data_IF_260663751088
#
_entry.id   IF_260663751088
#
_cell.length_a   1.000
_cell.length_b   1.000
_cell.length_c   1.000
_cell.angle_alpha   90.00
_cell.angle_beta   90.00
_cell.angle_gamma   90.00
#
_symmetry.space_group_name_H-M   'P 1'
#
loop_
_entity.id
_entity.type
_entity.pdbx_description
1 polymer ?
#
# COMPACT_ATOMS: atom_id res chain seq x y z
N UNK A 1 13.84 -10.48 7.20
CA UNK A 1 13.89 -11.37 8.39
C UNK A 1 12.85 -12.31 8.25
N UNK A 2 11.34 -12.50 8.16
CA UNK A 2 10.15 -13.43 8.12
C UNK A 2 10.45 -14.07 7.33
N UNK A 3 10.86 -13.69 5.83
CA UNK A 3 11.17 -15.10 5.18
C UNK A 3 12.57 -15.83 4.99
N UNK A 4 13.56 -15.31 6.07
CA UNK A 4 14.57 -15.95 6.33
C UNK A 4 14.49 -16.76 7.38
N UNK A 5 13.57 -16.62 8.35
CA UNK A 5 12.75 -17.43 9.37
C UNK A 5 11.80 -18.99 8.60
N UNK A 6 11.25 -18.47 8.09
CA UNK A 6 10.27 -18.96 7.23
C UNK A 6 11.17 -20.35 6.30
N UNK A 7 12.26 -19.73 5.87
CA UNK A 7 13.12 -20.75 5.00
C UNK A 7 13.76 -21.90 5.98
N UNK A 8 13.88 -21.10 7.15
CA UNK A 8 14.77 -21.99 7.77
C UNK A 8 13.96 -22.64 8.88
N UNK A 9 12.81 -22.91 8.27
CA UNK A 9 11.60 -23.05 9.91
C UNK A 9 11.66 -24.61 9.95
N UNK A 10 11.69 -25.29 8.97
CA UNK A 10 11.80 -26.98 8.83
C UNK A 10 12.76 -27.36 9.10
N UNK A 11 14.04 -27.22 9.31
CA UNK A 11 15.18 -27.01 9.85
C UNK A 11 15.51 -26.87 11.36
N UNK A 12 14.97 -25.98 11.71
CA UNK A 12 15.04 -25.42 13.39
C UNK A 12 14.20 -26.32 13.86
N UNK A 13 12.75 -26.93 13.04
CA UNK A 13 11.49 -27.86 13.69
C UNK A 13 12.26 -29.41 13.83
N UNK A 14 13.29 -29.36 13.24
CA UNK A 14 14.03 -30.84 13.15
C UNK A 14 14.67 -30.90 13.78
N UNK A 15 15.33 -29.90 14.02
CA UNK A 15 16.39 -29.70 14.97
C UNK A 15 16.12 -29.86 16.43
N UNK A 16 14.80 -29.00 16.50
CA UNK A 16 14.31 -29.14 18.19
C UNK A 16 13.85 -30.21 18.05
N UNK A 17 13.21 -30.73 17.25
CA UNK A 17 12.60 -32.21 17.58
C UNK A 17 13.42 -33.40 17.63
N UNK A 18 15.03 -33.43 17.19
CA UNK A 18 15.87 -34.68 17.32
C UNK A 18 16.42 -34.49 18.79
N UNK A 19 16.14 -33.12 19.80
CA UNK A 19 16.90 -32.66 20.59
C UNK A 19 15.67 -32.62 21.75
N UNK A 20 13.91 -33.04 20.99
CA UNK A 20 13.30 -32.92 22.84
C UNK A 20 12.50 -31.82 22.89
N UNK A 21 13.31 -30.91 22.42
CA UNK A 21 12.91 -29.09 22.98
C UNK A 21 11.51 -28.88 22.51
N UNK A 22 10.78 -29.64 21.31
CA UNK A 22 9.45 -29.27 20.79
C UNK A 22 8.66 -28.51 21.53
N UNK A 23 8.35 -28.64 22.71
CA UNK A 23 7.61 -28.58 23.83
C UNK A 23 7.45 -27.07 24.27
N UNK A 24 8.72 -26.93 24.58
CA UNK A 24 9.59 -25.64 24.84
C UNK A 24 8.71 -24.45 24.07
N UNK A 25 8.65 -24.80 22.58
CA UNK A 25 8.35 -23.51 21.29
C UNK A 25 7.19 -24.18 20.57
N UNK A 26 6.30 -24.98 21.54
CA UNK A 26 4.65 -25.27 20.60
C UNK A 26 3.92 -23.86 20.08
N UNK A 27 4.29 -22.84 21.06
CA UNK A 27 3.61 -21.38 20.65
C UNK A 27 4.29 -20.90 19.79
N UNK A 28 5.62 -21.05 19.31
CA UNK A 28 6.19 -20.25 18.05
C UNK A 28 6.03 -21.28 16.58
N UNK A 29 5.81 -22.98 17.07
CA UNK A 29 5.56 -23.82 16.46
C UNK A 29 4.37 -23.38 15.57
N UNK A 30 3.36 -23.50 16.24
CA UNK A 30 1.65 -23.09 15.60
C UNK A 30 1.82 -21.59 15.31
N UNK A 31 2.25 -20.77 15.36
CA UNK A 31 2.39 -19.51 14.22
C UNK A 31 3.33 -19.57 13.19
N UNK A 32 3.53 -20.42 12.72
CA UNK A 32 3.84 -20.68 10.73
C UNK A 32 3.10 -20.61 10.33
N UNK A 33 1.62 -20.58 10.17
CA UNK A 33 0.66 -19.83 9.02
C UNK A 33 0.49 -18.33 9.44
N UNK A 34 0.30 -17.86 10.45
CA UNK A 34 0.46 -16.50 10.52
C UNK A 34 1.73 -15.74 10.10
N UNK A 35 2.39 -16.34 9.85
CA UNK A 35 4.08 -15.99 9.67
C UNK A 35 3.60 -15.37 7.67
N UNK A 36 3.41 -17.09 7.59
CA UNK A 36 2.89 -17.16 6.24
C UNK A 36 1.99 -16.15 5.53
N UNK A 37 1.15 -16.03 5.81
CA UNK A 37 0.01 -14.88 5.66
C UNK A 37 0.57 -13.29 5.44
N UNK A 38 1.45 -13.28 7.46
CA UNK A 38 2.13 -11.93 7.45
C UNK A 38 3.49 -11.66 5.75
N UNK A 39 3.87 -12.87 5.46
CA UNK A 39 4.94 -12.50 4.18
C UNK A 39 4.12 -12.47 3.06
N UNK A 40 3.15 -13.29 2.94
CA UNK A 40 2.25 -12.93 1.52
C UNK A 40 1.69 -11.42 1.92
N UNK A 41 1.09 -10.74 2.36
CA UNK A 41 0.57 -9.80 2.88
C UNK A 41 2.11 -8.53 2.08
N UNK A 42 3.11 -8.84 2.52
CA UNK A 42 3.95 -8.06 2.05
C UNK A 42 4.47 -8.44 1.06
N UNK A 43 4.11 -9.61 0.38
CA UNK A 43 5.37 -9.31 -0.81
C UNK A 43 4.76 -8.94 -2.46
N UNK A 44 3.84 -7.87 -2.30
CA UNK A 44 3.45 -6.87 -3.33
C UNK A 44 4.07 -5.20 -3.06
N UNK A 45 4.93 -5.09 -2.10
CA UNK A 45 5.56 -4.43 -1.57
C UNK A 45 6.56 -4.61 -1.68
N UNK A 46 7.11 -5.60 -1.59
CA UNK A 46 8.49 -5.61 -2.08
C UNK A 46 8.32 -6.07 -3.34
N UNK A 47 7.93 -6.50 -4.21
CA UNK A 47 7.86 -6.13 -5.86
C UNK A 47 7.82 -4.59 -6.21
N UNK A 48 6.70 -4.01 -5.38
CA UNK A 48 6.83 -2.52 -6.11
C UNK A 48 8.29 -2.08 -5.18
N UNK A 49 8.99 -2.30 -4.60
CA UNK A 49 10.11 -1.42 -4.04
C UNK A 49 10.94 -1.77 -5.01
N UNK A 50 11.70 -3.42 -5.74
CA UNK A 50 12.20 -3.47 -6.30
C UNK A 50 12.12 -3.16 -8.02
N UNK A 51 10.74 -2.76 -9.03
CA UNK A 51 10.56 -1.93 -9.79
C UNK A 51 10.34 -0.93 -9.75
N UNK A 52 10.44 -0.56 -8.50
CA UNK A 52 10.69 1.47 -8.08
C UNK A 52 12.30 1.89 -8.24
N UNK A 53 13.07 0.94 -7.89
CA UNK A 53 14.45 0.96 -7.46
C UNK A 53 15.20 1.05 -9.07
N UNK A 54 14.32 0.52 -10.14
CA UNK A 54 15.25 0.37 -11.85
C UNK A 54 14.96 1.59 -12.32
N UNK A 55 16.58 2.14 -12.69
CA UNK A 55 15.87 3.47 -13.38
C UNK A 55 16.26 3.47 -14.50
N UNK A 56 14.68 3.36 -15.45
CA UNK A 56 14.06 3.56 -16.81
C UNK A 56 13.21 4.05 -16.85
N UNK A 57 13.09 4.00 -18.09
CA UNK A 57 11.99 5.25 -18.81
C UNK A 57 10.54 4.50 -18.51
N UNK A 58 9.45 5.57 -17.79
CA UNK A 58 8.39 5.09 -17.27
C UNK A 58 8.14 4.67 -15.83
N UNK A 59 9.31 5.10 -15.09
CA UNK A 59 9.29 4.31 -13.85
C UNK A 59 7.71 4.95 -12.88
N UNK A 60 7.13 6.14 -13.00
CA UNK A 60 6.38 6.85 -12.68
C UNK A 60 5.22 5.96 -13.20
N UNK A 61 5.15 5.41 -14.02
CA UNK A 61 3.87 4.98 -14.94
C UNK A 61 4.08 3.24 -13.96
N UNK A 62 4.94 2.98 -13.91
CA UNK A 62 5.13 1.44 -13.20
C UNK A 62 4.68 1.63 -11.94
N UNK A 63 5.72 2.81 -10.89
CA UNK A 63 5.58 2.63 -9.61
C UNK A 63 3.68 2.70 -9.51
N UNK A 64 3.43 3.33 -10.44
CA UNK A 64 1.91 3.76 -9.83
C UNK A 64 1.23 2.65 -10.09
N UNK A 65 1.22 2.21 -11.18
CA UNK A 65 0.62 0.46 -11.40
C UNK A 65 0.91 0.01 -10.28
N UNK A 66 2.32 -0.58 -9.39
CA UNK A 66 2.66 -1.56 -8.17
C UNK A 66 2.12 -0.59 -7.21
N UNK A 67 1.40 0.54 -6.90
CA UNK A 67 1.16 0.89 -5.97
C UNK A 67 -0.14 0.35 -6.06
N UNK A 68 -0.80 0.51 -7.11
CA UNK A 68 -2.55 0.00 -7.33
C UNK A 68 -2.55 -1.64 -6.91
N UNK A 69 -1.35 -2.20 -7.62
CA UNK A 69 -1.36 -3.77 -7.36
C UNK A 69 -1.57 -3.55 -5.34
N UNK A 70 -0.76 -3.09 -4.79
CA UNK A 70 -0.60 -3.33 -3.30
C UNK A 70 -1.94 -2.72 -2.82
N UNK A 71 -2.51 -1.91 -3.01
CA UNK A 71 -3.78 -1.26 -2.73
C UNK A 71 -4.75 -1.96 -2.85
N UNK A 72 -4.86 -2.99 -4.41
CA UNK A 72 -6.20 -4.09 -4.61
C UNK A 72 -5.78 -5.22 -3.33
N UNK A 73 -4.30 -5.76 -3.58
CA UNK A 73 -4.08 -6.52 -2.47
C UNK A 73 -4.34 -6.21 -0.88
N UNK A 74 -4.08 -5.17 -0.52
CA UNK A 74 -4.52 -4.81 1.02
C UNK A 74 -6.64 -4.72 1.26
N UNK A 75 -6.89 -4.47 -0.13
CA UNK A 75 -8.43 -4.51 0.01
C UNK A 75 -9.24 -5.81 0.10
N UNK A 76 -8.14 -6.63 -0.63
CA UNK A 76 -8.73 -8.43 -0.81
C UNK A 76 -8.67 -9.31 0.71
N UNK A 77 -9.32 -9.24 1.29
CA UNK A 77 -9.80 -10.40 2.80
C UNK A 77 -9.99 -11.68 1.91
N UNK A 78 -8.76 -12.00 2.28
CA UNK A 78 -9.16 -13.91 2.36
C UNK A 78 -10.06 -14.23 3.29
N UNK A 79 -10.67 -15.35 3.29
CA UNK A 79 -11.79 -15.81 3.84
C UNK A 79 -11.09 -16.80 4.92
N UNK A 80 -10.07 -16.86 4.77
CA UNK A 80 -9.42 -17.95 6.09
C UNK A 80 -8.60 -16.81 7.12
N UNK A 81 -8.68 -15.27 6.68
CA UNK A 81 -7.30 -14.87 6.83
C UNK A 81 -7.66 -14.92 8.99
N UNK A 82 -6.47 -14.94 9.69
CA UNK A 82 -6.69 -14.84 10.96
C UNK A 82 -6.70 -13.18 11.50
N UNK A 83 -7.26 -13.04 12.62
CA UNK A 83 -7.98 -12.16 12.87
C UNK A 83 -6.48 -10.69 13.51
N UNK A 84 -5.44 -11.21 13.51
CA UNK A 84 -3.85 -10.89 13.66
C UNK A 84 -3.71 -10.12 11.95
N UNK A 85 -3.91 -10.92 11.43
CA UNK A 85 -3.55 -10.49 9.88
C UNK A 85 -4.33 -9.40 9.63
N UNK A 86 -5.74 -9.68 9.80
CA UNK A 86 -6.80 -8.55 8.95
C UNK A 86 -6.52 -7.03 10.17
N UNK A 87 -6.46 -7.32 11.00
CA UNK A 87 -6.13 -6.04 11.78
C UNK A 87 -4.92 -5.57 11.31
N UNK A 88 -4.10 -6.15 11.32
CA UNK A 88 -2.45 -5.46 10.49
C UNK A 88 -2.54 -4.74 9.05
N UNK A 89 -3.65 -5.55 8.30
CA UNK A 89 -4.15 -5.28 7.00
C UNK A 89 -4.91 -4.05 6.47
N UNK A 90 -5.55 -4.00 8.26
CA UNK A 90 -6.19 -2.50 8.09
C UNK A 90 -5.20 -1.16 8.68
N UNK A 91 -4.49 -1.58 9.30
CA UNK A 91 -3.41 -0.80 9.75
C UNK A 91 -2.74 -0.38 8.80
N UNK A 92 -2.04 -1.38 7.94
CA UNK A 92 -1.21 -1.20 6.46
C UNK A 92 -2.21 -0.55 5.57
N UNK A 93 -3.79 -0.71 5.58
CA UNK A 93 -4.38 0.36 4.56
C UNK A 93 -4.40 0.98 4.94
N UNK A 94 -4.10 2.27 6.32
CA UNK A 94 -4.58 3.14 7.18
C UNK A 94 -2.88 4.08 6.75
N UNK A 95 -2.13 3.29 6.90
CA UNK A 95 -0.70 3.94 6.60
C UNK A 95 -0.29 4.26 5.02
N UNK A 96 -0.69 3.23 4.34
CA UNK A 96 -0.39 3.31 2.79
C UNK A 96 -1.18 4.39 2.48
N UNK A 97 -2.59 4.93 2.98
CA UNK A 97 -2.95 5.68 2.22
C UNK A 97 -2.22 7.42 3.17
N UNK A 98 -2.33 7.27 3.95
CA UNK A 98 -1.45 8.18 4.78
C UNK A 98 0.14 8.71 4.30
N UNK A 99 0.67 7.62 4.54
CA UNK A 99 2.21 7.88 3.82
C UNK A 99 2.53 7.79 2.70
N UNK A 100 1.85 6.78 1.76
CA UNK A 100 2.10 6.62 0.10
C UNK A 100 1.37 7.57 -0.65
N UNK A 101 0.07 7.45 -0.80
CA UNK A 101 -1.18 7.90 -1.71
C UNK A 101 -1.13 9.54 -1.70
N UNK A 102 -0.90 9.63 -0.10
CA UNK A 102 -1.15 11.29 -0.43
C UNK A 102 -0.17 12.67 -0.31
N UNK A 103 1.06 11.68 -0.70
CA UNK A 103 2.33 11.98 -0.75
C UNK A 103 2.75 11.87 -2.16
N UNK A 104 1.90 11.29 -2.87
CA UNK A 104 2.56 10.99 -4.74
C UNK A 104 2.70 12.84 -5.21
N UNK A 105 3.35 13.20 -5.76
CA UNK A 105 3.40 14.03 -6.34
C UNK A 105 2.07 14.19 -7.81
N UNK A 106 1.99 15.50 -8.22
CA UNK A 106 1.14 15.40 -9.55
C UNK A 106 2.29 14.98 -10.54
N UNK A 107 3.14 15.47 -10.75
CA UNK A 107 3.98 14.51 -12.06
C UNK A 107 4.19 13.18 -11.90
N UNK A 108 4.35 12.22 -10.46
CA UNK A 108 4.07 11.39 -10.65
C UNK A 108 2.92 10.26 -11.06
N UNK A 109 1.62 11.28 -10.78
CA UNK A 109 0.12 10.92 -11.62
C UNK A 109 0.03 10.80 -12.99
N UNK A 110 0.85 12.31 -13.56
CA UNK A 110 0.42 12.38 -14.66
C UNK A 110 1.43 11.70 -15.59
N UNK A 111 2.52 11.19 -15.08
CA UNK A 111 3.15 10.21 -16.02
C UNK A 111 2.50 8.68 -16.07
N UNK A 112 2.40 8.64 -14.96
CA UNK A 112 1.02 7.29 -15.39
C UNK A 112 -0.07 7.73 -16.19
N UNK A 113 -1.33 8.74 -16.19
CA UNK A 113 -2.03 9.11 -16.87
C UNK A 113 -1.76 9.16 -18.27
N UNK A 114 -0.84 9.54 -18.72
CA UNK A 114 0.26 9.86 -19.65
C UNK A 114 0.10 8.70 -20.63
N UNK A 115 0.80 7.44 -19.93
CA UNK A 115 1.37 5.94 -20.70
C UNK A 115 -0.33 5.41 -21.24
N UNK A 116 0.15 5.25 -22.09
CA UNK A 116 -1.13 4.62 -23.18
C UNK A 116 -2.02 3.74 -22.99
N UNK A 117 -0.56 2.40 -22.50
CA UNK A 117 -1.06 0.90 -22.02
C UNK A 117 -1.88 1.19 -20.53
N UNK A 118 -1.89 2.01 -19.44
CA UNK A 118 -2.20 1.98 -18.00
C UNK A 118 -3.24 3.85 -17.94
N UNK A 119 -3.90 4.19 -19.18
CA UNK A 119 -5.00 5.30 -18.94
C UNK A 119 -5.80 5.19 -18.12
N UNK A 120 -5.69 6.14 -16.79
CA UNK A 120 -6.58 6.85 -15.92
C UNK A 120 -7.47 5.85 -14.91
N UNK A 121 -7.58 4.51 -14.77
CA UNK A 121 -8.08 3.53 -14.13
C UNK A 121 -7.47 3.41 -13.06
N UNK A 122 -6.08 3.22 -13.26
CA UNK A 122 -5.38 2.86 -12.10
C UNK A 122 -4.80 4.16 -11.55
N UNK A 123 -5.17 5.46 -11.15
CA UNK A 123 -5.04 6.48 -10.61
C UNK A 123 -6.37 6.64 -10.11
N UNK A 124 -7.74 6.20 -10.95
CA UNK A 124 -9.10 6.07 -10.36
C UNK A 124 -9.21 5.01 -9.18
N UNK A 125 -8.56 3.29 -9.72
CA UNK A 125 -8.37 3.06 -8.41
C UNK A 125 -7.80 2.79 -6.88
N UNK A 126 -6.90 4.00 -7.05
CA UNK A 126 -6.21 4.16 -5.71
C UNK A 126 -6.90 4.91 -4.86
N UNK A 127 -8.57 5.51 -5.47
CA UNK A 127 -8.84 6.44 -4.75
C UNK A 127 -8.18 7.95 -4.63
N UNK A 128 -7.25 8.43 -5.72
CA UNK A 128 -6.61 9.35 -5.50
C UNK A 128 -7.35 10.60 -6.09
N UNK A 129 -8.47 10.39 -7.46
CA UNK A 129 -9.93 11.23 -7.71
C UNK A 129 -10.74 11.38 -7.03
N UNK A 130 -11.11 10.08 -5.78
CA UNK A 130 -12.21 10.58 -4.86
C UNK A 130 -11.79 12.06 -4.02
N UNK A 131 -10.55 12.47 -3.80
CA UNK A 131 -10.49 13.84 -3.33
C UNK A 131 -10.99 15.07 -4.04
N UNK A 132 -10.38 14.70 -5.68
CA UNK A 132 -10.48 15.43 -6.45
C UNK A 132 -12.18 15.91 -6.74
N UNK A 133 -13.69 14.48 -6.78
CA UNK A 133 -14.63 14.74 -6.90
C UNK A 133 -15.34 14.95 -5.59
N UNK A 134 -14.80 15.37 -4.97
CA UNK A 134 -15.51 16.11 -3.80
C UNK A 134 -15.91 17.96 -3.59
N UNK A 135 -15.56 17.81 -4.85
CA UNK A 135 -16.40 19.21 -6.12
C UNK A 135 -16.97 18.94 -7.04
N UNK A 136 -18.39 19.05 -6.56
CA UNK A 136 -19.23 18.49 -7.96
C UNK A 136 -19.00 19.50 -9.17
N UNK A 137 -18.81 18.57 -10.36
CA UNK A 137 -18.55 19.17 -11.67
C UNK A 137 -17.21 19.60 -12.33
N UNK A 138 -16.12 18.41 -11.99
CA UNK A 138 -14.74 19.04 -13.02
C UNK A 138 -14.31 17.93 -13.60
N UNK A 139 -14.87 16.65 -14.08
CA UNK A 139 -14.69 15.29 -14.14
C UNK A 139 -14.36 15.17 -16.03
N UNK A 140 -13.92 16.61 -16.39
CA UNK A 140 -13.93 16.81 -17.75
C UNK A 140 -12.10 16.35 -17.76
N UNK A 141 -11.88 15.63 -18.83
CA UNK A 141 -10.64 15.08 -18.70
C UNK A 141 -9.42 16.75 -19.18
N UNK A 142 -9.89 17.58 -19.81
CA UNK A 142 -9.42 18.82 -19.70
C UNK A 142 -9.18 19.47 -18.21
N UNK A 143 -10.18 19.73 -17.77
CA UNK A 143 -10.06 19.94 -16.39
C UNK A 143 -9.45 18.97 -15.10
N UNK A 144 -9.30 18.37 -14.96
CA UNK A 144 -8.69 17.47 -14.20
C UNK A 144 -7.28 17.54 -14.45
N UNK A 145 -6.61 17.88 -16.21
CA UNK A 145 -5.35 18.12 -16.09
C UNK A 145 -4.93 19.61 -15.94
N UNK A 146 -6.09 20.37 -16.02
CA UNK A 146 -6.27 21.57 -15.91
C UNK A 146 -5.76 22.27 -14.11
N UNK A 147 -6.39 21.27 -13.03
CA UNK A 147 -6.71 21.59 -11.75
C UNK A 147 -5.01 20.90 -11.59
N UNK A 148 -4.69 19.79 -11.90
CA UNK A 148 -3.45 19.12 -11.79
C UNK A 148 -2.28 20.01 -11.97
N UNK A 149 -2.52 21.08 -12.73
CA UNK A 149 -1.06 21.94 -13.31
C UNK A 149 -1.57 23.47 -12.55
N UNK A 150 -2.50 23.69 -12.18
CA UNK A 150 -2.94 24.88 -11.60
C UNK A 150 -2.68 24.21 -9.92
N UNK A 151 -2.48 23.32 -9.27
CA UNK A 151 -1.82 22.61 -7.96
C UNK A 151 0.15 22.72 -8.53
N UNK A 152 0.41 22.51 -9.05
CA UNK A 152 1.72 22.42 -9.41
C UNK A 152 2.42 24.11 -9.68
N UNK A 153 1.25 24.81 -9.73
CA UNK A 153 1.83 26.27 -10.00
C UNK A 153 1.48 26.78 -8.51
N UNK A 154 0.84 26.32 -7.36
CA UNK A 154 0.09 26.73 -6.37
C UNK A 154 1.80 26.42 -5.04
N UNK A 155 2.24 27.32 -4.46
CA UNK A 155 3.42 27.18 -4.05
C UNK A 155 2.94 27.24 -2.07
N UNK A 156 1.16 26.96 -2.49
CA UNK A 156 0.87 26.98 -0.64
C UNK A 156 0.26 25.50 -0.33
N UNK A 157 0.71 24.25 -0.77
CA UNK A 157 -0.04 23.23 -0.44
C UNK A 157 1.00 22.36 0.97
N UNK A 158 0.33 23.68 1.77
CA UNK A 158 0.79 23.52 3.55
C UNK A 158 -0.44 23.73 4.23
N UNK A 159 -1.93 23.67 4.32
CA UNK A 159 -2.38 24.03 5.28
C UNK A 159 -3.79 23.18 5.30
N UNK A 160 -4.05 22.40 5.06
CA UNK A 160 -4.93 21.18 5.36
C UNK A 160 -4.45 20.29 6.31
N UNK A 161 -3.89 20.39 7.27
CA UNK A 161 -3.04 19.80 8.89
C UNK A 161 -4.21 20.39 9.95
N UNK A 162 -4.40 21.62 10.02
CA UNK A 162 -5.35 22.39 11.05
C UNK A 162 -6.43 22.10 11.40
N UNK A 163 -7.33 21.35 10.40
CA UNK A 163 -8.79 21.57 10.44
C UNK A 163 -9.85 19.96 10.66
N UNK A 164 -8.81 18.74 11.24
CA UNK A 164 -9.16 17.79 11.83
C UNK A 164 -8.92 17.48 13.04
N UNK A 165 -8.30 18.39 13.91
CA UNK A 165 -8.01 17.91 14.95
C UNK A 165 -8.74 18.39 16.10
N UNK A 166 -9.84 19.19 15.41
CA UNK A 166 -11.13 20.20 16.35
C UNK A 166 -12.49 19.09 16.69
N UNK A 167 -12.61 17.54 16.28
CA UNK A 167 -14.20 17.65 16.35
C UNK A 167 -13.67 16.52 17.12
N UNK A 168 -12.91 15.85 18.12
CA UNK A 168 -13.00 15.29 19.07
C UNK A 168 -13.07 15.71 20.57
N UNK A 169 -13.35 16.70 20.42
CA UNK A 169 -13.49 17.46 22.17
C UNK A 169 -14.50 18.02 22.25
N UNK A 170 -16.21 18.12 21.27
CA UNK A 170 -17.67 18.36 22.39
C UNK A 170 -18.69 17.31 21.84
N UNK A 171 -19.32 16.63 23.34
CA UNK A 171 -20.71 16.65 23.43
C UNK A 171 -20.55 14.77 23.40
#
# INVERSE_FOLDING_TARGET
>A
MISSILASWDGVTLLLARRGQTRHFETVLSQKQMLMDLSSLLSPFRAATKDMERVQRGVAAIGIRRLEECWVHLNTTPANESEAVTETRRAMRKAFVNKVIMRLTPDALLGAMMEPRYKLAGVERLGIVRKFRKKDDLLDRENLVGELKAWTMNENVHECVAADEGEDEAT
#
